data_IF_426059571170
#
_entry.id   IF_426059571170
#
_cell.length_a   1.000
_cell.length_b   1.000
_cell.length_c   1.000
_cell.angle_alpha   90.00
_cell.angle_beta   90.00
_cell.angle_gamma   90.00
#
_symmetry.space_group_name_H-M   'P 1'
#
loop_
_entity.id
_entity.type
_entity.pdbx_description
1 polymer ?
#
# COMPACT_ATOMS: atom_id res chain seq x y z
N UNK A 1 -7.61 -21.20 -17.89
CA UNK A 1 -8.50 -20.69 -17.22
C UNK A 1 -8.92 -21.41 -15.33
N UNK A 2 -8.16 -22.35 -15.18
CA UNK A 2 -7.50 -22.29 -13.52
C UNK A 2 -6.51 -21.85 -12.85
N UNK A 3 -5.80 -21.80 -13.86
CA UNK A 3 -4.74 -20.37 -13.41
C UNK A 3 -5.12 -19.13 -13.16
N UNK A 4 -6.38 -18.77 -13.98
CA UNK A 4 -6.66 -17.29 -13.73
C UNK A 4 -7.31 -16.93 -12.18
N UNK A 5 -7.96 -18.39 -12.12
CA UNK A 5 -9.03 -18.31 -10.98
C UNK A 5 -8.03 -18.46 -9.77
N UNK A 6 -6.79 -19.19 -9.96
CA UNK A 6 -5.76 -19.30 -8.88
C UNK A 6 -5.44 -17.96 -8.64
N UNK A 7 -5.09 -16.92 -9.46
CA UNK A 7 -4.60 -15.98 -9.29
C UNK A 7 -5.18 -14.91 -8.60
N UNK A 8 -6.29 -14.96 -9.13
CA UNK A 8 -6.91 -14.24 -7.99
C UNK A 8 -7.03 -14.64 -6.60
N UNK A 9 -7.69 -16.07 -6.58
CA UNK A 9 -7.63 -16.23 -5.02
C UNK A 9 -6.66 -15.77 -4.32
N UNK A 10 -5.15 -15.81 -4.90
CA UNK A 10 -3.78 -15.63 -4.41
C UNK A 10 -4.13 -14.28 -4.13
N UNK A 11 -4.37 -13.24 -5.39
CA UNK A 11 -4.22 -11.81 -5.11
C UNK A 11 -5.46 -11.62 -3.88
N UNK A 12 -6.69 -12.01 -3.43
CA UNK A 12 -7.46 -12.01 -2.49
C UNK A 12 -6.75 -12.51 -0.89
N UNK A 13 -5.92 -13.69 -1.39
CA UNK A 13 -5.19 -14.14 0.13
C UNK A 13 -3.75 -12.96 0.15
N UNK A 14 -3.47 -12.07 -0.28
CA UNK A 14 -2.05 -10.82 -0.76
C UNK A 14 -3.07 -9.61 0.40
N UNK A 15 -4.00 -9.54 -0.26
CA UNK A 15 -5.18 -8.47 0.28
C UNK A 15 -5.55 -8.44 1.29
N UNK A 16 -6.40 -9.77 1.81
CA UNK A 16 -6.14 -10.04 3.46
C UNK A 16 -5.10 -9.87 4.48
N UNK A 17 -4.27 -10.15 3.65
CA UNK A 17 -2.95 -10.41 4.24
C UNK A 17 -2.32 -9.00 4.49
N UNK A 18 -2.56 -8.39 3.68
CA UNK A 18 -2.15 -6.60 3.53
C UNK A 18 -3.04 -5.69 4.65
N UNK A 19 -4.74 -6.24 4.30
CA UNK A 19 -5.13 -5.52 5.00
C UNK A 19 -4.91 -6.00 6.81
N UNK A 20 -5.01 -6.89 7.61
CA UNK A 20 -3.86 -7.74 8.36
C UNK A 20 -2.84 -6.90 8.98
N UNK A 21 -1.78 -6.65 7.96
CA UNK A 21 -0.55 -6.48 8.05
C UNK A 21 -0.72 -4.77 8.54
N UNK A 22 -1.14 -4.70 7.86
CA UNK A 22 -1.48 -2.89 7.65
C UNK A 22 -2.66 -2.15 8.64
N UNK A 23 -2.78 -3.11 9.05
CA UNK A 23 -4.16 -2.57 10.06
C UNK A 23 -3.59 -1.61 11.43
N UNK A 24 -2.37 -1.70 11.75
CA UNK A 24 -1.24 -1.57 12.83
C UNK A 24 -1.18 0.00 12.53
N UNK A 25 -0.87 0.76 11.22
CA UNK A 25 -0.15 1.65 10.49
C UNK A 25 -1.85 2.83 10.43
N UNK A 26 -3.33 2.34 10.24
CA UNK A 26 -4.12 2.79 11.20
C UNK A 26 -4.50 3.32 12.28
N UNK A 27 -4.67 1.93 13.40
CA UNK A 27 -4.62 2.02 14.65
C UNK A 27 -3.95 2.60 15.68
N UNK A 28 -2.64 2.70 15.64
CA UNK A 28 -2.07 2.26 16.14
C UNK A 28 -1.61 3.53 17.21
N UNK A 29 -1.88 4.58 16.72
CA UNK A 29 -2.09 5.94 17.05
C UNK A 29 -3.26 6.23 18.16
N UNK A 30 -4.54 6.05 17.69
CA UNK A 30 -5.81 6.02 18.71
C UNK A 30 -5.53 5.19 19.80
N UNK A 31 -4.85 4.14 19.36
CA UNK A 31 -4.96 2.98 21.00
C UNK A 31 -3.98 3.19 21.72
N UNK A 32 -2.58 4.39 21.52
CA UNK A 32 -1.82 4.47 22.15
C UNK A 32 -2.35 5.49 23.03
N UNK A 33 -3.43 6.51 22.35
CA UNK A 33 -3.05 7.55 22.83
C UNK A 33 -4.51 7.69 24.24
N UNK A 34 -4.62 6.42 24.03
CA UNK A 34 -6.11 6.03 24.68
C UNK A 34 -7.55 6.47 24.38
N UNK A 35 -7.16 7.21 23.44
CA UNK A 35 -9.22 7.77 22.80
C UNK A 35 -9.67 6.59 22.67
N UNK A 36 -9.27 5.29 21.36
CA UNK A 36 -10.06 4.22 21.63
C UNK A 36 -9.69 3.07 21.95
N UNK A 37 -9.88 1.90 22.34
CA UNK A 37 -10.47 0.80 22.49
C UNK A 37 -9.23 0.14 21.29
N UNK A 38 -8.59 -1.20 21.18
CA UNK A 38 -8.18 -1.33 20.51
C UNK A 38 -9.77 -2.42 19.31
N UNK A 39 -10.29 -2.85 20.26
CA UNK A 39 -11.58 -3.33 19.12
C UNK A 39 -12.76 -2.21 18.73
N UNK A 40 -12.70 -0.75 19.02
CA UNK A 40 -13.25 -0.29 18.58
C UNK A 40 -12.81 0.59 17.37
N UNK A 41 -11.01 0.69 17.50
CA UNK A 41 -10.27 1.07 16.48
C UNK A 41 -10.15 -0.11 15.35
N UNK A 42 -10.44 -0.89 15.28
CA UNK A 42 -10.55 -1.91 14.36
C UNK A 42 -11.70 -1.75 13.92
N UNK A 43 -12.76 -1.77 14.51
CA UNK A 43 -13.87 -1.47 13.97
C UNK A 43 -13.54 -0.08 13.36
N UNK A 44 -13.60 0.94 13.62
CA UNK A 44 -13.50 2.08 12.92
C UNK A 44 -12.51 1.98 11.59
N UNK A 45 -11.23 1.30 11.81
CA UNK A 45 -10.20 0.79 10.70
C UNK A 45 -11.10 0.45 9.43
N UNK A 46 -11.62 -0.78 10.22
CA UNK A 46 -12.52 -1.25 8.67
C UNK A 46 -13.32 -1.42 8.01
N UNK A 47 -14.37 -0.43 8.90
CA UNK A 47 -15.52 0.61 8.32
C UNK A 47 -14.95 1.43 7.05
N UNK A 48 -13.86 2.34 7.67
CA UNK A 48 -13.60 3.50 6.72
C UNK A 48 -12.37 2.96 5.88
N UNK A 49 -11.46 1.97 6.27
CA UNK A 49 -11.05 1.34 5.08
C UNK A 49 -11.88 0.56 3.55
N UNK A 50 -13.09 0.06 4.47
CA UNK A 50 -14.09 -0.47 3.05
C UNK A 50 -14.39 1.11 2.49
N UNK A 51 -15.14 1.47 2.99
CA UNK A 51 -15.39 2.85 2.11
C UNK A 51 -13.98 3.73 1.51
N UNK A 52 -13.09 3.72 1.88
CA UNK A 52 -11.85 4.41 1.19
C UNK A 52 -11.56 3.58 0.05
N UNK A 53 -11.76 2.20 -0.01
CA UNK A 53 -11.50 1.49 -1.19
C UNK A 53 -12.53 1.18 -2.08
N UNK A 54 -13.41 1.76 -1.44
CA UNK A 54 -14.65 2.09 -3.10
C UNK A 54 -14.62 3.36 -3.81
N UNK A 55 -13.66 4.02 -3.57
CA UNK A 55 -13.78 5.59 -3.82
C UNK A 55 -12.37 5.78 -5.32
N UNK A 56 -11.82 5.26 -5.41
CA UNK A 56 -10.50 5.52 -6.07
C UNK A 56 -10.53 4.21 -7.13
N UNK A 57 -9.45 4.67 -8.42
CA UNK A 57 -8.60 3.75 -9.25
C UNK A 57 -7.37 3.50 -9.73
N UNK A 58 -6.90 4.57 -9.56
CA UNK A 58 -5.82 5.79 -10.03
C UNK A 58 -4.79 4.86 -9.68
N UNK A 59 -4.44 4.44 -8.35
CA UNK A 59 -3.40 3.68 -8.40
C UNK A 59 -3.67 2.13 -8.92
N UNK A 60 -4.31 1.54 -8.94
CA UNK A 60 -5.03 0.49 -10.14
C UNK A 60 -4.71 0.62 -11.47
N UNK A 61 -4.84 1.65 -11.62
CA UNK A 61 -4.10 1.93 -13.34
C UNK A 61 -3.08 1.89 -13.44
N UNK A 62 -2.20 2.19 -12.41
CA UNK A 62 -0.24 2.53 -12.49
C UNK A 62 -0.24 1.06 -12.27
N UNK A 63 -0.93 0.08 -11.15
CA UNK A 63 -0.45 -1.17 -11.47
C UNK A 63 -0.71 -1.96 -11.93
N UNK A 64 -2.07 -1.93 -12.92
CA UNK A 64 -2.06 -2.57 -14.09
C UNK A 64 -1.54 -2.76 -15.55
N UNK A 65 -0.49 -1.26 -16.11
CA UNK A 65 -0.37 -1.19 -17.28
C UNK A 65 0.72 -0.28 -16.96
N UNK A 66 1.22 -0.15 -15.72
CA UNK A 66 2.54 1.29 -15.76
C UNK A 66 3.68 0.55 -15.36
N UNK A 67 4.04 -0.21 -14.86
CA UNK A 67 5.39 -0.93 -14.11
C UNK A 67 5.85 -1.87 -14.91
N UNK A 68 5.31 -3.03 -15.67
CA UNK A 68 5.82 -3.87 -16.42
C UNK A 68 5.29 -4.45 -17.54
N UNK A 69 6.35 -4.81 -18.70
CA UNK A 69 5.42 -4.56 -19.97
C UNK A 69 4.71 -5.90 -19.80
N UNK A 70 3.58 -5.86 -20.20
CA UNK A 70 2.38 -6.77 -20.25
C UNK A 70 2.58 -7.96 -21.28
N UNK A 71 3.60 -8.22 -22.05
CA UNK A 71 4.11 -9.31 -22.71
C UNK A 71 5.34 -10.39 -22.07
N UNK A 72 5.41 -9.76 -21.04
CA UNK A 72 6.04 -10.46 -20.39
C UNK A 72 5.78 -11.42 -18.93
N UNK A 73 4.41 -10.86 -19.28
CA UNK A 73 3.28 -11.14 -17.52
C UNK A 73 2.70 -11.93 -18.04
N UNK A 74 2.49 -13.48 -17.32
CA UNK A 74 1.71 -14.95 -17.70
C UNK A 74 1.10 -15.16 -16.03
N UNK A 75 0.14 -15.78 -16.02
CA UNK A 75 -0.47 -16.15 -15.08
C UNK A 75 0.57 -16.36 -13.96
N UNK A 76 1.19 -17.34 -14.11
CA UNK A 76 2.33 -17.86 -13.29
C UNK A 76 3.39 -16.63 -12.94
N UNK A 77 3.74 -15.75 -13.41
CA UNK A 77 4.62 -14.43 -13.33
C UNK A 77 3.50 -14.04 -11.90
N UNK A 78 2.30 -13.76 -12.34
CA UNK A 78 2.08 -13.09 -11.28
C UNK A 78 1.17 -13.94 -9.98
N UNK A 79 1.29 -14.94 -10.36
CA UNK A 79 1.42 -15.56 -8.78
C UNK A 79 2.78 -15.92 -8.21
N UNK A 80 3.91 -15.79 -9.06
CA UNK A 80 5.12 -15.94 -8.09
C UNK A 80 5.43 -14.55 -7.41
N UNK A 81 5.07 -13.06 -8.39
CA UNK A 81 4.90 -12.53 -7.59
C UNK A 81 4.23 -11.68 -6.31
N UNK A 82 3.08 -12.49 -6.26
CA UNK A 82 2.16 -12.49 -5.07
C UNK A 82 2.69 -12.64 -3.85
N UNK A 83 3.03 -14.31 -4.48
CA UNK A 83 3.69 -15.20 -3.55
C UNK A 83 5.12 -14.65 -2.71
N UNK A 84 5.80 -14.09 -3.45
CA UNK A 84 6.94 -13.38 -2.80
C UNK A 84 6.97 -12.20 -2.00
N UNK A 85 5.67 -11.48 -2.60
CA UNK A 85 5.00 -10.24 -1.75
C UNK A 85 5.11 -10.50 -0.36
N UNK A 86 4.09 -11.92 -0.25
CA UNK A 86 2.89 -12.60 0.76
C UNK A 86 4.16 -13.40 1.64
N UNK A 87 4.96 -13.73 0.91
CA UNK A 87 5.86 -14.57 1.99
C UNK A 87 6.82 -13.01 2.68
N UNK A 88 7.20 -12.55 2.15
CA UNK A 88 8.01 -11.50 3.19
C UNK A 88 7.55 -10.85 3.85
N UNK A 89 5.82 -10.11 3.46
CA UNK A 89 5.04 -9.52 4.15
C UNK A 89 4.82 -10.50 6.13
N UNK A 90 4.67 -12.24 6.26
CA UNK A 90 4.36 -13.16 6.29
C UNK A 90 5.74 -13.18 7.48
N UNK A 91 6.74 -13.05 7.12
CA UNK A 91 8.05 -13.07 7.35
C UNK A 91 7.96 -11.81 8.15
N UNK A 92 8.12 -10.34 7.86
CA UNK A 92 8.44 -9.44 8.42
C UNK A 92 7.19 -8.94 9.42
N UNK A 93 6.08 -9.60 9.56
CA UNK A 93 4.76 -9.71 10.45
C UNK A 93 5.32 -10.54 11.48
N UNK A 94 6.42 -11.75 11.21
CA UNK A 94 6.23 -12.66 12.42
C UNK A 94 7.40 -11.84 13.08
N UNK A 95 9.03 -11.49 12.37
CA UNK A 95 9.90 -10.69 13.27
C UNK A 95 9.61 -9.26 13.70
N UNK A 96 7.92 -8.83 13.54
CA UNK A 96 7.42 -7.61 14.27
C UNK A 96 7.97 -6.26 13.46
N UNK A 97 8.05 -6.17 11.88
CA UNK A 97 9.52 -5.14 11.92
C UNK A 97 8.51 -4.37 10.80
N UNK A 98 7.98 -3.36 10.75
CA UNK A 98 7.69 -2.78 9.97
C UNK A 98 7.86 -2.44 8.56
N UNK A 99 7.05 -3.27 7.46
CA UNK A 99 7.67 -3.12 6.44
C UNK A 99 6.09 -2.70 5.91
N UNK A 100 6.32 -2.09 4.48
CA UNK A 100 5.35 -1.94 3.14
C UNK A 100 5.22 -3.43 2.43
N UNK A 101 3.91 -3.61 2.57
CA UNK A 101 3.44 -4.83 1.06
C UNK A 101 3.15 -4.11 -0.25
N UNK A 102 2.72 -2.33 -0.01
CA UNK A 102 3.28 -2.06 -1.83
C UNK A 102 4.71 -2.44 -2.13
N UNK A 103 5.83 -2.06 -1.39
CA UNK A 103 7.07 -2.27 -1.93
C UNK A 103 7.38 -3.49 -2.04
N UNK A 104 6.92 -4.46 -1.21
CA UNK A 104 6.95 -5.93 -1.47
C UNK A 104 6.44 -6.22 -2.79
N UNK A 105 4.66 -6.03 -2.51
CA UNK A 105 4.00 -6.44 -4.35
C UNK A 105 4.88 -6.13 -5.34
N UNK A 106 5.01 -4.57 -5.51
CA UNK A 106 6.03 -3.69 -6.81
C UNK A 106 7.55 -5.02 -6.76
N UNK A 107 8.30 -4.65 -5.73
CA UNK A 107 9.49 -5.73 -5.97
C UNK A 107 8.98 -6.92 -6.36
N UNK A 108 8.33 -8.02 -6.00
CA UNK A 108 7.72 -9.41 -6.36
C UNK A 108 7.58 -9.36 -7.86
N UNK A 109 6.69 -8.28 -8.40
CA UNK A 109 6.23 -8.34 -9.54
C UNK A 109 7.61 -8.00 -10.30
N UNK A 110 8.26 -6.89 -9.90
CA UNK A 110 9.82 -7.02 -10.95
C UNK A 110 10.71 -8.23 -10.84
N UNK A 111 10.46 -8.99 -9.83
CA UNK A 111 11.69 -10.24 -9.53
C UNK A 111 11.22 -10.99 -10.71
N UNK A 112 9.63 -11.05 -10.70
CA UNK A 112 9.22 -12.70 -11.46
C UNK A 112 8.93 -12.35 -12.77
N UNK A 113 8.59 -10.84 -13.12
CA UNK A 113 8.52 -10.60 -14.75
C UNK A 113 10.36 -10.61 -14.79
N UNK A 114 11.30 -9.98 -14.76
CA UNK A 114 12.44 -10.47 -14.72
C UNK A 114 13.01 -12.07 -15.39
N UNK A 115 12.66 -12.87 -14.25
CA UNK A 115 12.18 -14.45 -14.22
C UNK A 115 11.90 -14.81 -15.29
N UNK A 116 10.52 -14.26 -15.79
CA UNK A 116 9.78 -14.73 -16.61
C UNK A 116 10.41 -13.92 -18.01
N UNK A 117 11.09 -12.84 -17.99
CA UNK A 117 12.26 -12.04 -19.54
C UNK A 117 13.49 -12.84 -19.56
N UNK A 118 13.52 -13.49 -18.60
CA UNK A 118 15.22 -14.42 -18.63
C UNK A 118 16.22 -13.22 -18.58
N UNK A 119 16.30 -12.46 -17.91
CA UNK A 119 16.84 -11.22 -17.26
C UNK A 119 17.04 -10.38 -18.30
N UNK A 120 15.99 -10.47 -18.92
CA UNK A 120 15.70 -9.26 -19.71
C UNK A 120 15.50 -7.86 -19.09
N UNK A 121 16.57 -6.96 -18.69
CA UNK A 121 16.10 -5.94 -18.05
C UNK A 121 14.83 -5.17 -19.04
N UNK A 122 14.48 -5.39 -20.25
CA UNK A 122 13.59 -4.00 -20.69
C UNK A 122 12.23 -4.58 -20.20
N UNK A 123 12.24 -5.44 -19.62
CA UNK A 123 10.97 -6.09 -19.44
C UNK A 123 10.49 -5.17 -18.19
N UNK A 124 10.96 -4.32 -17.37
CA UNK A 124 10.61 -3.56 -16.64
C UNK A 124 10.45 -2.14 -17.18
N UNK A 125 9.48 -1.26 -16.66
CA UNK A 125 8.92 -0.07 -17.67
C UNK A 125 10.05 0.75 -16.53
N UNK A 126 11.44 0.87 -16.71
CA UNK A 126 12.15 2.09 -16.00
C UNK A 126 11.07 3.11 -16.12
N UNK A 127 11.63 3.80 -16.98
CA UNK A 127 11.17 6.00 -16.97
C UNK A 127 10.18 5.98 -18.48
N UNK A 128 9.33 6.62 -18.43
CA UNK A 128 8.47 6.94 -19.33
C UNK A 128 8.53 8.40 -18.92
N UNK A 129 9.38 9.38 -19.99
CA UNK A 129 8.40 10.68 -19.27
C UNK A 129 7.74 11.58 -19.51
N UNK A 130 7.31 12.27 -18.76
CA UNK A 130 6.11 12.98 -19.02
C UNK A 130 6.19 13.72 -20.66
N UNK A 131 4.87 13.64 -21.02
CA UNK A 131 5.32 14.93 -22.23
C UNK A 131 5.49 16.19 -22.47
N UNK A 132 6.03 16.54 -23.13
CA UNK A 132 6.37 17.90 -22.84
C UNK A 132 5.26 19.27 -22.61
N UNK A 133 5.49 19.94 -21.22
CA UNK A 133 4.59 20.49 -20.87
C UNK A 133 3.47 19.91 -19.55
N UNK A 134 3.61 18.46 -19.63
CA UNK A 134 3.16 18.23 -18.13
C UNK A 134 4.21 18.08 -17.11
N UNK A 135 3.59 17.79 -15.94
CA UNK A 135 4.17 17.69 -14.68
C UNK A 135 5.11 16.04 -14.31
N UNK A 136 6.04 16.36 -13.60
CA UNK A 136 7.16 15.35 -13.63
C UNK A 136 6.00 14.53 -13.12
N UNK A 137 4.92 14.31 -12.56
CA UNK A 137 4.39 13.12 -11.71
C UNK A 137 3.00 12.45 -12.85
N UNK A 138 3.01 13.23 -14.20
CA UNK A 138 2.41 12.50 -15.20
C UNK A 138 3.10 11.33 -15.65
N UNK A 139 4.57 11.45 -15.38
CA UNK A 139 5.28 10.17 -15.96
C UNK A 139 5.01 9.16 -16.11
N UNK A 140 5.34 8.08 -16.60
CA UNK A 140 4.94 6.41 -16.13
C UNK A 140 6.30 5.78 -15.73
N UNK A 141 5.74 4.49 -15.33
CA UNK A 141 7.28 3.45 -14.94
C UNK A 141 7.34 3.60 -13.57
N UNK A 142 8.68 2.67 -12.89
CA UNK A 142 9.05 2.91 -11.84
C UNK A 142 9.55 3.71 -11.20
N UNK A 143 10.64 4.95 -12.19
CA UNK A 143 11.48 5.73 -11.08
C UNK A 143 9.83 6.67 -11.52
N UNK A 144 8.77 7.31 -11.89
CA UNK A 144 7.86 8.22 -11.37
C UNK A 144 7.13 7.70 -10.78
N UNK A 145 6.25 6.46 -10.86
CA UNK A 145 5.09 5.88 -9.96
C UNK A 145 5.77 5.42 -8.69
N UNK A 146 6.64 4.88 -8.66
CA UNK A 146 7.44 4.21 -7.16
C UNK A 146 8.97 4.60 -6.98
N UNK A 147 9.94 4.72 -7.58
CA UNK A 147 10.57 5.35 -6.92
C UNK A 147 10.98 6.62 -6.12
N UNK A 148 10.40 7.45 -7.18
CA UNK A 148 10.07 8.88 -6.69
C UNK A 148 9.41 8.92 -5.60
N UNK A 149 7.98 8.62 -5.58
CA UNK A 149 7.09 8.67 -4.47
C UNK A 149 7.49 7.65 -2.96
N UNK A 150 8.64 6.80 -3.47
CA UNK A 150 8.87 5.94 -1.81
C UNK A 150 9.73 7.15 -1.75
N UNK A 151 10.54 7.63 -1.62
CA UNK A 151 11.43 8.59 -1.38
C UNK A 151 10.79 10.18 -0.62
N UNK A 152 9.75 10.68 -1.72
CA UNK A 152 9.36 11.85 -1.59
C UNK A 152 7.89 12.00 -0.49
N UNK A 153 6.95 10.58 -0.31
CA UNK A 153 6.13 10.57 0.74
C UNK A 153 6.41 10.23 2.02
N UNK A 154 7.50 9.36 2.07
CA UNK A 154 8.29 9.59 3.83
C UNK A 154 8.96 11.28 4.08
N UNK A 155 9.45 12.09 3.09
CA UNK A 155 9.98 13.39 2.92
C UNK A 155 8.66 14.02 3.62
N UNK A 156 7.98 14.36 2.61
CA UNK A 156 6.53 14.70 3.08
C UNK A 156 5.96 14.55 4.13
N UNK A 157 6.10 13.04 4.52
CA UNK A 157 4.91 12.61 6.08
C UNK A 157 5.97 13.78 7.38
N UNK A 158 7.17 13.25 7.07
CA UNK A 158 8.24 13.85 7.79
C UNK A 158 7.49 15.74 8.37
N UNK A 159 8.08 16.40 6.98
CA UNK A 159 8.14 17.52 6.97
C UNK A 159 6.27 18.87 7.30
N UNK A 160 5.19 17.89 6.76
CA UNK A 160 4.29 17.93 7.18
C UNK A 160 4.17 17.93 8.12
N UNK A 161 4.04 16.62 8.95
CA UNK A 161 3.95 16.19 9.94
C UNK A 161 5.04 17.58 11.25
N UNK A 162 5.96 17.53 10.86
CA UNK A 162 6.44 18.55 11.79
C UNK A 162 6.21 20.23 11.68
N UNK A 163 5.43 20.71 10.36
CA UNK A 163 4.94 21.84 10.31
C UNK A 163 3.38 21.96 10.90
N UNK A 164 2.66 20.59 10.62
CA UNK A 164 1.37 20.91 11.19
C UNK A 164 1.60 20.54 12.86
N UNK A 165 2.81 20.07 13.45
CA UNK A 165 2.71 20.49 14.72
C UNK A 165 3.26 21.47 15.21
N UNK A 166 4.25 21.88 14.50
CA UNK A 166 4.60 23.31 15.31
C UNK A 166 4.01 24.23 15.17
N UNK A 167 2.78 24.40 13.92
CA UNK A 167 1.76 24.85 13.82
C UNK A 167 0.47 24.98 15.22
N UNK A 168 0.28 23.66 15.28
CA UNK A 168 -0.70 23.48 17.04
C UNK A 168 0.20 23.83 17.86
N UNK A 169 1.35 23.92 18.22
CA UNK A 169 2.32 24.43 18.98
C UNK A 169 2.31 25.96 19.29
N UNK A 170 1.80 26.81 18.21
CA UNK A 170 1.82 27.70 18.43
C UNK A 170 0.09 28.70 18.68
N UNK A 171 -0.89 28.01 18.12
CA UNK A 171 -2.15 28.18 18.03
C UNK A 171 -2.82 27.58 19.28
N UNK A 172 -2.47 26.64 20.12
CA UNK A 172 -2.80 25.92 21.39
C UNK A 172 -2.08 26.33 22.67
N UNK A 173 -0.74 27.47 21.98
CA UNK A 173 -0.08 28.11 22.94
C UNK A 173 -0.83 28.52 24.29
N UNK A 174 -2.01 29.24 24.17
CA UNK A 174 -2.97 29.53 25.75
C UNK A 174 -3.70 28.64 26.55
N UNK A 175 -3.73 27.24 25.25
CA UNK A 175 -4.98 26.46 26.23
C UNK A 175 -4.55 25.47 26.88
N UNK A 176 -5.34 25.00 27.83
CA UNK A 176 -5.10 24.08 29.38
C UNK A 176 -4.84 22.98 28.51
N UNK A 177 -3.82 22.31 28.87
CA UNK A 177 -3.50 20.74 28.60
C UNK A 177 -4.95 20.05 28.80
N UNK A 178 -5.33 20.08 29.54
CA UNK A 178 -6.84 19.26 29.51
C UNK A 178 -7.59 19.17 28.63
N UNK A 179 -7.93 20.83 28.11
CA UNK A 179 -8.71 21.59 26.94
C UNK A 179 -8.29 20.60 25.44
N UNK A 180 -6.94 21.03 25.68
CA UNK A 180 -6.52 20.30 24.69
C UNK A 180 -6.56 18.75 24.35
N UNK A 181 -6.65 18.24 25.56
CA UNK A 181 -6.79 16.79 25.15
C UNK A 181 -8.04 15.92 25.06
N UNK A 182 -9.40 16.92 25.86
CA UNK A 182 -10.55 16.70 25.18
C UNK A 182 -11.07 16.88 24.05
N UNK A 183 -10.49 17.88 23.15
CA UNK A 183 -10.75 18.26 22.31
C UNK A 183 -9.93 17.56 20.67
N UNK A 184 -8.90 17.58 21.23
CA UNK A 184 -8.07 16.45 20.60
C UNK A 184 -8.42 15.16 20.24
N UNK A 185 -9.20 14.44 21.72
CA UNK A 185 -9.50 13.79 21.47
C UNK A 185 -10.64 12.41 20.88
N UNK A 186 -11.36 14.08 20.45
CA UNK A 186 -12.65 13.84 19.33
C UNK A 186 -12.25 14.11 18.23
N UNK A 187 -11.36 14.87 17.46
CA UNK A 187 -10.51 15.44 17.08
C UNK A 187 -10.23 13.86 15.88
N UNK A 188 -9.08 13.58 17.00
CA UNK A 188 -8.25 12.17 17.05
C UNK A 188 -9.07 10.85 15.82
N UNK A 189 -10.59 11.31 16.75
CA UNK A 189 -11.37 9.91 16.11
C UNK A 189 -11.32 10.26 14.60
N UNK A 190 -11.70 11.40 14.32
CA UNK A 190 -11.96 12.24 12.51
C UNK A 190 -10.54 11.87 12.09
N UNK A 191 -9.30 11.75 12.37
CA UNK A 191 -8.35 11.90 11.81
C UNK A 191 -7.86 10.39 11.62
N UNK A 192 -8.49 9.30 12.33
CA UNK A 192 -7.93 7.96 12.31
C UNK A 192 -8.62 7.21 11.39
N UNK A 193 -10.74 7.83 11.51
CA UNK A 193 -11.06 7.28 10.15
C UNK A 193 -10.19 7.80 9.21
N UNK A 194 -10.44 9.57 9.01
CA UNK A 194 -9.37 10.11 7.62
C UNK A 194 -7.93 8.55 7.13
N UNK A 195 -7.37 8.29 8.00
CA UNK A 195 -6.21 7.54 8.20
C UNK A 195 -6.54 6.45 7.70
N UNK A 196 -7.67 5.75 7.83
CA UNK A 196 -8.41 4.43 7.51
C UNK A 196 -8.99 4.91 6.04
N UNK A 197 -9.64 5.60 6.06
CA UNK A 197 -10.45 5.73 4.85
C UNK A 197 -9.19 6.25 3.52
N UNK A 198 -8.02 7.02 3.81
CA UNK A 198 -7.04 6.76 2.99
C UNK A 198 -5.77 6.13 2.69
N UNK A 199 -6.03 5.12 3.72
CA UNK A 199 -5.57 3.39 3.28
C UNK A 199 -6.22 3.29 2.67
N UNK A 200 -7.33 2.78 3.13
CA UNK A 200 -8.27 1.76 1.88
C UNK A 200 -8.06 2.30 -0.12
N UNK A 201 -8.57 4.17 0.17
CA UNK A 201 -8.27 4.43 -0.77
C UNK A 201 -6.76 4.12 -1.78
N UNK A 202 -5.33 3.45 -0.85
CA UNK A 202 -4.63 3.42 -1.66
C UNK A 202 -4.45 1.75 -2.19
N UNK A 203 -4.56 1.39 -0.95
CA UNK A 203 -4.17 0.04 -1.10
C UNK A 203 -4.94 -0.87 -1.56
N UNK A 204 -6.56 -1.59 -1.14
CA UNK A 204 -6.99 -1.86 -2.30
C UNK A 204 -7.35 -1.87 -3.69
N UNK A 205 -6.81 -0.43 -4.16
CA UNK A 205 -6.19 -0.10 -5.74
C UNK A 205 -5.23 -1.56 -5.88
N UNK A 206 -4.18 -1.47 -5.08
CA UNK A 206 -3.26 -2.38 -5.74
C UNK A 206 -3.44 -3.38 -6.04
N UNK A 207 -4.45 -4.29 -5.39
CA UNK A 207 -4.58 -5.77 -5.60
C UNK A 207 -5.49 -5.38 -6.85
N UNK A 208 -6.67 -4.66 -6.78
CA UNK A 208 -7.63 -4.34 -8.10
C UNK A 208 -6.42 -4.39 -9.23
N UNK A 209 -5.58 -3.49 -9.61
CA UNK A 209 -4.42 -3.35 -10.37
C UNK A 209 -4.28 -4.99 -10.83
N UNK A 210 -3.51 -5.65 -9.94
CA UNK A 210 -3.10 -6.96 -10.39
C UNK A 210 -4.44 -8.10 -10.89
N UNK A 211 -5.66 -8.12 -10.16
CA UNK A 211 -6.48 -8.47 -10.79
C UNK A 211 -7.07 -7.93 -12.67
N UNK A 212 -7.03 -6.74 -12.26
CA UNK A 212 -7.11 -6.49 -13.62
C UNK A 212 -5.94 -6.69 -14.64
N UNK A 213 -5.07 -6.50 -14.39
CA UNK A 213 -3.62 -7.10 -14.81
C UNK A 213 -3.51 -8.50 -15.64
N UNK A 214 -4.26 -9.58 -14.56
CA UNK A 214 -4.08 -10.56 -14.83
C UNK A 214 -5.23 -10.99 -15.00
N UNK A 215 -6.85 -10.06 -16.13
CA UNK A 215 -7.58 -10.38 -16.56
C UNK A 215 -7.29 -9.95 -17.83
N UNK A 216 -6.74 -9.11 -18.20
CA UNK A 216 -6.10 -8.03 -19.68
C UNK A 216 -5.23 -9.06 -20.05
N UNK A 217 -4.00 -9.45 -19.44
CA UNK A 217 -2.85 -10.66 -19.51
C UNK A 217 -3.76 -12.35 -20.12
N UNK A 218 -4.94 -12.48 -19.57
CA UNK A 218 -5.27 -13.72 -19.52
C UNK A 218 -6.34 -13.59 -20.92
N UNK A 219 -7.24 -12.16 -21.45
CA UNK A 219 -7.61 -11.80 -22.16
C UNK A 219 -7.13 -11.88 -23.99
N UNK A 220 -5.78 -11.07 -23.86
CA UNK A 220 -4.78 -10.80 -24.48
C UNK A 220 -4.05 -12.36 -25.69
N UNK A 221 -4.45 -13.21 -24.22
CA UNK A 221 -3.97 -14.78 -24.24
C UNK A 221 -5.05 -15.75 -25.28
N UNK A 222 -6.13 -15.38 -25.54
CA UNK A 222 -7.16 -16.04 -25.96
C UNK A 222 -7.82 -17.29 -24.96
N UNK A 223 -7.48 -16.22 -23.46
CA UNK A 223 -8.29 -17.88 -22.23
C UNK A 223 -9.51 -17.61 -22.16
N UNK A 224 -10.18 -16.60 -23.03
CA UNK A 224 -11.52 -16.35 -22.27
C UNK A 224 -12.58 -16.29 -24.19
N UNK A 225 -12.21 -16.90 -24.87
CA UNK A 225 -12.91 -17.10 -26.43
C UNK A 225 -13.73 -17.72 -26.17
N UNK A 226 -13.66 -19.16 -25.74
CA UNK A 226 -14.44 -19.91 -25.21
C UNK A 226 -15.89 -19.90 -23.93
N UNK A 227 -15.69 -19.07 -23.38
CA UNK A 227 -16.00 -18.72 -21.88
C UNK A 227 -17.95 -18.59 -22.08
N UNK A 228 -18.51 -19.43 -21.25
CA UNK A 228 -20.16 -19.71 -21.15
C UNK A 228 -20.22 -17.91 -20.71
N UNK A 229 -21.42 -17.61 -21.59
CA UNK A 229 -21.91 -16.70 -21.25
C UNK A 229 -22.39 -15.63 -19.86
N UNK A 230 -22.19 -16.64 -18.61
CA UNK A 230 -21.82 -16.18 -17.28
C UNK A 230 -20.84 -15.88 -17.02
N UNK A 231 -19.55 -16.39 -17.65
CA UNK A 231 -18.51 -15.93 -17.12
C UNK A 231 -18.01 -14.64 -17.66
N UNK A 232 -18.52 -14.08 -18.44
CA UNK A 232 -18.35 -13.25 -20.12
C UNK A 232 -17.83 -11.68 -18.50
N UNK A 233 -18.31 -11.65 -17.80
CA UNK A 233 -17.59 -9.97 -16.41
C UNK A 233 -16.02 -10.56 -16.23
N UNK A 234 -15.59 -11.79 -16.91
CA UNK A 234 -13.88 -11.77 -16.44
C UNK A 234 -13.31 -11.46 -18.01
N UNK A 235 -14.20 -10.85 -18.84
CA UNK A 235 -13.86 -10.73 -19.99
C UNK A 235 -13.12 -9.24 -19.99
N UNK A 236 -11.97 -8.72 -20.25
CA UNK A 236 -11.70 -7.26 -20.40
C UNK A 236 -10.69 -7.28 -21.37
N UNK A 237 -11.36 -6.51 -22.18
CA UNK A 237 -11.02 -5.82 -23.33
C UNK A 237 -9.70 -4.75 -22.96
N UNK A 238 -8.63 -4.56 -23.94
CA UNK A 238 -7.60 -3.53 -23.86
C UNK A 238 -8.24 -2.30 -24.39
N UNK A 239 -7.71 -1.92 -22.81
CA UNK A 239 -8.02 -0.05 -23.45
C UNK A 239 -7.91 0.69 -24.90
N UNK A 240 -8.66 1.20 -25.52
CA UNK A 240 -8.52 2.15 -26.48
C UNK A 240 -6.73 2.63 -26.60
N UNK A 241 -5.68 3.20 -27.09
CA UNK A 241 -4.46 3.51 -27.55
C UNK A 241 -4.86 5.11 -26.55
N UNK A 242 -4.04 5.32 -25.71
CA UNK A 242 -4.21 6.81 -24.95
C UNK A 242 -5.44 7.12 -24.07
N UNK A 243 -6.12 5.50 -23.66
CA UNK A 243 -7.36 5.80 -22.76
C UNK A 243 -6.91 4.70 -21.64
N UNK A 244 -6.56 5.00 -20.26
CA UNK A 244 -6.55 4.54 -18.89
C UNK A 244 -7.71 2.98 -18.88
N UNK A 245 -7.13 1.51 -18.68
CA UNK A 245 -7.81 0.67 -18.31
C UNK A 245 -8.80 0.91 -17.46
N UNK A 246 -10.17 0.84 -17.45
CA UNK A 246 -11.07 0.53 -16.30
C UNK A 246 -11.46 -0.12 -15.48
N UNK A 247 -11.29 -0.68 -14.27
CA UNK A 247 -11.54 -1.54 -13.43
C UNK A 247 -13.17 -1.89 -13.14
N UNK A 248 -13.55 -3.17 -13.70
CA UNK A 248 -14.16 -3.85 -13.20
C UNK A 248 -15.30 -3.50 -11.61
N UNK A 249 -16.27 -3.04 -11.70
CA UNK A 249 -16.53 -2.69 -9.84
C UNK A 249 -16.67 -4.18 -9.18
N UNK A 250 -16.72 -5.07 -9.83
CA UNK A 250 -17.01 -6.22 -8.71
C UNK A 250 -15.41 -6.68 -8.39
N UNK A 251 -14.71 -6.08 -9.09
CA UNK A 251 -13.21 -6.02 -8.55
C UNK A 251 -12.80 -5.17 -7.58
N UNK A 252 -13.64 -3.95 -7.75
CA UNK A 252 -13.35 -2.91 -6.35
C UNK A 252 -14.18 -3.79 -4.92
N UNK A 253 -15.55 -3.98 -5.23
CA UNK A 253 -16.37 -4.71 -4.13
C UNK A 253 -15.21 -5.89 -3.19
N UNK A 254 -15.27 -6.71 -4.36
CA UNK A 254 -14.67 -7.99 -3.78
C UNK A 254 -13.19 -7.34 -2.73
N UNK A 255 -12.47 -6.67 -3.72
CA UNK A 255 -11.11 -6.57 -3.15
C UNK A 255 -11.38 -5.22 -1.61
N UNK A 256 -12.64 -4.83 -1.89
CA UNK A 256 -12.60 -3.83 -0.54
C UNK A 256 -13.16 -4.71 0.41
N UNK A 257 -14.32 -6.14 0.25
CA UNK A 257 -14.98 -6.48 1.13
C UNK A 257 -13.57 -7.57 1.95
N UNK A 258 -12.49 -7.72 0.94
CA UNK A 258 -11.38 -8.67 1.78
C UNK A 258 -10.56 -7.81 2.60
N UNK A 259 -10.48 -6.82 2.13
CA UNK A 259 -9.70 -5.49 2.95
C UNK A 259 -10.08 -5.70 3.98
N UNK A 260 -11.27 -5.39 3.98
CA UNK A 260 -12.24 -5.27 5.32
C UNK A 260 -11.82 -6.15 6.67
N UNK A 261 -12.25 -7.70 5.49
CA UNK A 261 -12.07 -8.78 6.81
C UNK A 261 -10.56 -9.09 6.88
N UNK A 262 -9.74 -8.29 6.22
CA UNK A 262 -8.15 -8.65 6.60
C UNK A 262 -8.07 -7.71 7.82
N UNK A 263 -8.75 -6.30 7.79
CA UNK A 263 -8.46 -5.36 8.64
C UNK A 263 -9.40 -5.86 9.81
N UNK A 264 -10.52 -6.32 9.96
CA UNK A 264 -11.09 -6.93 11.54
C UNK A 264 -10.69 -7.97 11.75
N UNK A 265 -9.70 -8.73 10.93
CA UNK A 265 -9.12 -9.85 12.26
C UNK A 265 -7.53 -9.21 12.84
N UNK A 266 -7.25 -8.12 12.53
CA UNK A 266 -6.20 -7.01 13.05
C UNK A 266 -5.28 -7.17 12.70
N UNK A 267 -4.05 -6.91 13.87
CA UNK A 267 -2.59 -7.39 13.34
C UNK A 267 -1.72 -7.51 14.99
N UNK A 268 -2.40 -8.16 15.28
CA UNK A 268 -1.96 -8.04 17.08
C UNK A 268 -0.75 -8.04 17.10
N UNK A 269 0.59 -8.67 16.88
CA UNK A 269 1.95 -8.62 16.74
C UNK A 269 2.43 -6.96 16.18
N UNK A 270 2.19 -6.31 15.04
CA UNK A 270 2.29 -5.53 15.19
C UNK A 270 2.00 -4.16 15.73
N UNK A 271 0.63 -4.34 16.28
CA UNK A 271 0.40 -3.26 16.94
C UNK A 271 0.97 -3.49 18.14
N UNK A 272 1.19 -4.73 18.45
CA UNK A 272 2.00 -4.50 20.07
C UNK A 272 3.22 -3.68 20.07
N UNK A 273 3.67 -3.93 18.67
CA UNK A 273 5.41 -3.26 18.71
C UNK A 273 5.70 -1.83 18.26
N UNK A 274 4.62 -1.42 17.14
CA UNK A 274 4.54 -0.03 17.26
C UNK A 274 3.78 0.96 17.59
N UNK A 275 2.98 0.58 18.81
CA UNK A 275 2.37 1.47 19.37
C UNK A 275 3.24 2.61 20.53
N UNK A 276 4.14 1.76 20.97
CA UNK A 276 4.72 2.55 21.96
C UNK A 276 6.07 2.81 21.92
N UNK A 277 7.17 2.65 20.65
CA UNK A 277 8.65 2.39 20.70
C UNK A 277 9.44 3.53 19.88
N UNK A 278 8.04 4.19 19.35
CA UNK A 278 8.96 5.79 18.35
C UNK A 278 9.23 7.00 19.45
N UNK A 279 7.86 7.12 19.61
CA UNK A 279 7.40 8.57 20.29
C UNK A 279 6.69 8.33 21.44
N UNK A 280 6.03 9.08 22.40
CA UNK A 280 5.15 8.81 23.39
C UNK A 280 3.97 9.89 23.04
N UNK A 281 2.88 9.52 22.53
CA UNK A 281 1.96 10.55 21.40
C UNK A 281 0.65 10.41 22.79
N UNK A 282 -0.06 11.60 22.42
CA UNK A 282 -0.97 12.21 23.22
C UNK A 282 -2.07 12.82 22.07
N UNK A 283 -3.36 12.78 22.38
CA UNK A 283 -4.28 12.61 21.67
C UNK A 283 -3.95 13.94 20.13
N UNK A 284 -3.54 15.05 20.80
CA UNK A 284 -3.47 16.22 19.76
C UNK A 284 -1.83 15.58 18.75
N UNK A 285 -0.98 14.71 19.12
CA UNK A 285 0.14 14.19 17.84
C UNK A 285 -0.39 13.32 17.72
N UNK A 286 -1.06 12.31 17.56
CA UNK A 286 -1.74 11.65 17.14
C UNK A 286 -2.51 11.89 15.95
N UNK A 287 -3.77 12.82 16.16
CA UNK A 287 -4.10 13.75 15.12
C UNK A 287 -3.26 14.22 14.10
N UNK A 288 -2.75 14.93 14.29
CA UNK A 288 -1.65 15.58 13.54
C UNK A 288 -0.74 14.66 12.68
N UNK A 289 -0.30 13.54 12.77
CA UNK A 289 0.15 12.47 12.10
C UNK A 289 -0.61 11.68 11.55
N UNK A 290 -1.83 11.36 12.05
CA UNK A 290 -3.03 11.07 11.13
C UNK A 290 -3.36 11.63 9.94
N UNK A 291 -3.79 13.12 10.28
CA UNK A 291 -3.84 14.04 9.25
C UNK A 291 -2.89 14.12 8.56
N UNK A 292 -1.90 14.09 9.03
CA UNK A 292 -0.70 14.37 7.95
C UNK A 292 -0.43 12.77 7.05
N UNK A 293 -0.34 11.76 7.37
CA UNK A 293 -0.01 11.00 6.57
C UNK A 293 -0.86 10.81 6.17
N UNK A 294 -2.64 10.51 6.50
CA UNK A 294 -3.85 10.44 5.34
C UNK A 294 -3.62 11.53 4.35
N UNK A 295 -3.30 12.60 4.38
CA UNK A 295 -3.06 13.75 3.14
C UNK A 295 -2.03 12.85 2.41
N UNK A 296 -1.08 12.30 2.72
CA UNK A 296 0.18 12.03 1.98
C UNK A 296 -0.66 11.34 0.99
N UNK A 297 -1.22 10.12 1.80
CA UNK A 297 -2.10 9.02 0.55
C UNK A 297 -2.81 9.10 0.05
N UNK A 298 -3.29 10.37 0.59
CA UNK A 298 -4.66 10.78 -0.17
C UNK A 298 -4.24 11.39 -1.39
N UNK A 299 -3.45 12.27 -1.48
CA UNK A 299 -2.88 12.93 -2.44
C UNK A 299 -2.26 12.22 -3.45
N UNK A 300 -1.45 11.27 -2.98
CA UNK A 300 -0.57 10.36 -3.61
C UNK A 300 -1.13 9.48 -4.87
N UNK A 301 -2.76 8.54 -3.95
CA UNK A 301 -3.54 7.83 -4.52
C UNK A 301 -3.92 8.53 -5.81
N UNK A 302 -4.58 10.22 -5.62
CA UNK A 302 -5.06 10.75 -6.53
C UNK A 302 -3.94 11.04 -7.77
N UNK A 303 -2.67 11.01 -7.59
CA UNK A 303 -2.12 11.42 -8.72
C UNK A 303 -1.48 9.54 -9.26
N UNK A 304 -2.33 8.28 -8.58
CA UNK A 304 -1.77 6.75 -9.33
C UNK A 304 -0.78 6.82 -8.43
N UNK A 305 0.06 7.15 -7.74
CA UNK A 305 1.43 7.05 -7.33
C UNK A 305 0.79 6.11 -6.11
N UNK A 306 1.28 4.35 -6.01
CA UNK A 306 1.26 3.78 -5.20
C UNK A 306 2.12 3.46 -3.91
N UNK A 307 2.08 4.72 -3.42
CA UNK A 307 2.72 4.74 -1.63
C UNK A 307 2.44 3.79 -0.37
N UNK A 308 3.60 4.38 0.03
CA UNK A 308 3.57 3.19 1.46
C UNK A 308 2.65 3.69 2.65
N UNK A 309 1.58 3.27 2.52
CA UNK A 309 1.27 3.54 4.60
C UNK A 309 1.76 3.62 5.55
N UNK A 310 2.74 2.78 5.58
CA UNK A 310 3.86 2.24 6.80
C UNK A 310 4.81 3.12 6.85
N UNK A 311 5.44 4.03 5.58
CA UNK A 311 6.29 5.06 5.92
C UNK A 311 5.57 6.36 6.08
N UNK A 312 4.69 6.53 4.85
CA UNK A 312 3.87 7.71 5.76
C UNK A 312 3.04 8.25 7.06
N UNK A 313 2.58 6.92 7.90
CA UNK A 313 2.59 6.92 9.31
C UNK A 313 3.76 7.21 10.30
N UNK A 314 4.86 6.34 9.70
CA UNK A 314 5.86 5.98 10.57
C UNK A 314 6.89 7.39 10.43
N UNK A 315 6.75 8.08 9.02
CA UNK A 315 7.75 9.30 9.18
C UNK A 315 6.58 10.78 9.74
N UNK A 316 5.90 10.53 9.65
CA UNK A 316 4.49 11.78 10.41
C UNK A 316 4.86 11.60 11.26
N UNK A 317 4.60 10.46 12.71
CA UNK A 317 4.54 10.35 13.74
C UNK A 317 6.86 11.17 13.83
N UNK A 318 7.12 10.75 13.21
CA UNK A 318 9.00 11.17 13.34
C UNK A 318 8.73 12.85 13.22
N UNK A 319 8.00 13.43 12.49
CA UNK A 319 8.40 14.89 11.76
C UNK A 319 7.53 15.39 12.85
N UNK A 320 6.01 14.94 13.66
CA UNK A 320 5.23 15.16 14.92
C UNK A 320 6.37 15.38 16.18
N UNK A 321 7.26 14.01 16.22
CA UNK A 321 7.91 14.13 17.29
C UNK A 321 9.17 14.85 17.50
N UNK A 322 10.09 15.25 16.10
CA UNK A 322 10.92 15.76 15.77
C UNK A 322 10.34 17.79 16.74
N UNK A 323 9.15 18.07 16.24
CA UNK A 323 8.24 19.49 16.15
C UNK A 323 8.09 19.20 17.89
N UNK A 324 8.17 18.37 18.79
CA UNK A 324 8.07 18.53 20.27
C UNK A 324 9.50 18.73 21.18
N UNK A 325 10.52 18.10 20.37
CA UNK A 325 12.09 17.96 20.77
C UNK A 325 12.73 16.52 19.83
N UNK A 326 13.84 16.69 19.05
CA UNK A 326 14.44 15.98 18.23
C UNK A 326 14.98 14.71 19.54
N UNK A 327 15.43 14.67 20.30
CA UNK A 327 15.39 13.82 21.21
C UNK A 327 14.71 13.00 21.98
N UNK A 328 12.99 13.44 21.40
CA UNK A 328 12.04 12.33 21.87
C UNK A 328 11.90 10.92 20.99
N UNK A 329 12.81 11.07 19.57
CA UNK A 329 12.87 10.54 18.52
C UNK A 329 14.10 9.00 19.19
N UNK A 330 13.83 7.85 19.38
CA UNK A 330 14.72 6.83 19.32
C UNK A 330 15.31 6.41 18.22
N UNK A 331 16.18 7.08 18.06
CA UNK A 331 17.14 7.18 16.67
C UNK A 331 17.71 5.41 16.21
N UNK A 332 18.13 4.20 17.46
CA UNK A 332 18.10 3.11 16.83
C UNK A 332 16.89 2.59 16.56
N UNK A 333 15.50 2.72 17.05
CA UNK A 333 14.48 2.26 16.41
C UNK A 333 14.06 2.76 14.74
N UNK A 334 14.16 4.58 14.58
CA UNK A 334 14.18 4.66 12.94
C UNK A 334 14.93 4.41 12.06
N UNK A 335 16.60 4.02 12.47
CA UNK A 335 17.61 3.04 11.49
C UNK A 335 16.99 1.98 11.25
N UNK A 336 16.64 1.13 12.31
CA UNK A 336 15.75 -0.25 12.46
C UNK A 336 14.82 -0.40 11.24
N UNK A 337 13.96 0.64 11.48
CA UNK A 337 13.24 0.72 10.19
C UNK A 337 13.36 1.20 8.84
N UNK A 338 13.98 2.00 8.70
CA UNK A 338 14.62 2.63 7.38
C UNK A 338 15.47 1.50 6.25
N UNK A 339 15.82 0.06 7.56
CA UNK A 339 16.64 -0.98 7.09
C UNK A 339 16.20 -1.65 6.56
N UNK A 340 14.44 -1.76 7.47
CA UNK A 340 13.73 -2.95 6.96
C UNK A 340 13.08 -2.24 5.69
N UNK A 341 13.04 -0.64 5.50
CA UNK A 341 11.71 -0.15 4.04
C UNK A 341 13.02 -0.57 2.91
N UNK A 342 14.53 -0.24 2.93
CA UNK A 342 15.41 -0.66 1.93
C UNK A 342 15.37 -1.99 1.29
N UNK A 343 15.54 -2.80 2.32
CA UNK A 343 15.39 -4.39 2.23
C UNK A 343 14.05 -5.29 1.39
N UNK A 344 13.02 -4.25 2.11
CA UNK A 344 11.86 -5.46 1.30
C UNK A 344 11.78 -5.30 -0.27
N UNK A 345 11.98 -4.38 -1.06
CA UNK A 345 11.48 -4.46 -2.34
C UNK A 345 12.69 -4.91 -3.31
N UNK A 346 14.48 -5.43 -2.20
CA UNK A 346 15.07 -6.51 -3.16
C UNK A 346 14.54 -7.74 -2.47
N UNK A 347 14.47 -7.84 -1.08
CA UNK A 347 13.88 -9.00 -0.64
C UNK A 347 12.64 -10.00 -1.40
N UNK A 348 11.63 -9.35 -1.57
CA UNK A 348 10.69 -9.78 -2.40
C UNK A 348 10.77 -9.91 -3.64
N UNK A 349 11.56 -9.02 -4.09
CA UNK A 349 12.03 -9.73 -5.62
C UNK A 349 13.13 -10.84 -5.78
N UNK A 350 13.72 -11.12 -5.03
CA UNK A 350 14.47 -12.12 -4.60
C UNK A 350 13.66 -13.12 -4.89
N UNK A 351 12.61 -13.35 -3.89
CA UNK A 351 11.57 -14.57 -3.71
C UNK A 351 11.08 -14.92 -4.56
N UNK A 352 10.74 -14.06 -5.63
CA UNK A 352 9.67 -13.48 -6.70
C UNK A 352 10.41 -14.28 -7.85
N UNK A 353 11.28 -13.93 -8.20
CA UNK A 353 12.48 -14.28 -8.79
C UNK A 353 12.87 -15.77 -8.77
N UNK A 354 13.21 -16.27 -7.71
CA UNK A 354 13.33 -17.27 -7.33
C UNK A 354 12.31 -18.47 -7.60
N UNK A 355 11.31 -18.03 -7.59
CA UNK A 355 9.76 -18.72 -7.38
C UNK A 355 9.39 -19.19 -8.96
N UNK A 356 9.50 -18.27 -9.42
CA UNK A 356 9.26 -18.32 -10.83
C UNK A 356 10.59 -18.96 -11.57
N UNK A 357 11.88 -18.57 -11.13
CA UNK A 357 12.94 -19.90 -11.63
C UNK A 357 12.87 -21.27 -11.45
N UNK A 358 11.99 -21.51 -10.39
CA UNK A 358 11.81 -23.05 -10.22
C UNK A 358 10.64 -23.55 -11.03
N UNK A 359 9.19 -23.01 -11.44
CA UNK A 359 8.21 -22.62 -12.08
C UNK A 359 8.96 -22.90 -13.30
N UNK A 360 9.98 -22.41 -14.24
CA UNK A 360 10.63 -23.30 -15.59
C UNK A 360 11.06 -23.82 -15.95
N UNK A 361 12.00 -24.31 -14.14
CA UNK A 361 13.02 -25.29 -14.42
C UNK A 361 12.41 -26.88 -14.09
N UNK A 362 10.63 -26.43 -13.40
CA UNK A 362 10.07 -27.87 -13.12
C UNK A 362 9.56 -27.94 -14.22
N UNK A 363 8.85 -27.29 -15.30
CA UNK A 363 7.91 -27.92 -16.41
C UNK A 363 6.74 -26.94 -16.38
N UNK A 364 6.44 -26.75 -14.69
CA UNK A 364 4.88 -26.46 -14.93
C UNK A 364 4.52 -25.00 -15.48
N UNK A 365 5.52 -23.95 -16.51
CA UNK A 365 5.14 -23.52 -17.81
C UNK A 365 4.68 -23.60 -19.06
N UNK A 366 4.22 -24.67 -18.98
CA UNK A 366 3.99 -25.41 -20.23
C UNK A 366 2.32 -25.76 -20.04
#
# INVERSE_FOLDING_TARGET
MELVITVILVALVFEYINGFHDTANSIATVVSTKVLTPREAIVLAAVTNLFGALVGTAVAKTISSGLVDASYVTSQTIVCALLGAILWDLITWYLGLPTSSSHALIGGLCGAALATAHNNWKALIWSVPPTAGHHWWDGKGLLYKVIIPMFTSPVCGLVLGFVLMATLYVVLRNWRPMTVSRVFGKLQLLSAGYMGFSHGSNDAQKTMGIIALTLLAATKAGTFDHLPGWLHFLYTPEAPKGQSQDIATWIKVICALTMCAGTAAGGWRIIRTMGHKMVKLQPVHGFAAETTAATVLFTAAHFGMPVSTTHAISTSIMGVGAAKRFNALKLTVVERILWAWFLTLPASAVIAYAAMWVVQKTGMAQ
#
